data_IF_300187383590
#
_entry.id   IF_300187383590
#
_cell.length_a   1.000
_cell.length_b   1.000
_cell.length_c   1.000
_cell.angle_alpha   90.00
_cell.angle_beta   90.00
_cell.angle_gamma   90.00
#
_symmetry.space_group_name_H-M   'P 1'
#
loop_
_entity.id
_entity.type
_entity.pdbx_description
1 polymer ?
#
# COMPACT_ATOMS: atom_id res chain seq x y z
N UNK A 1 -45.02 -16.10 -44.05
CA UNK A 1 -44.61 -17.24 -43.61
C UNK A 1 -43.44 -17.75 -43.70
N UNK A 2 -42.93 -17.48 -45.05
CA UNK A 2 -41.51 -18.33 -45.24
C UNK A 2 -40.58 -17.30 -44.79
N UNK A 3 -40.76 -16.00 -45.25
CA UNK A 3 -39.59 -14.53 -44.03
C UNK A 3 -39.22 -15.12 -42.81
N UNK A 4 -40.83 -15.48 -42.10
CA UNK A 4 -40.61 -15.39 -40.74
C UNK A 4 -40.30 -16.48 -40.37
N UNK A 5 -40.14 -17.46 -40.93
CA UNK A 5 -39.57 -18.90 -40.47
C UNK A 5 -37.93 -18.85 -40.56
N UNK A 6 -37.24 -18.06 -41.51
CA UNK A 6 -36.52 -18.18 -42.04
C UNK A 6 -35.06 -17.29 -41.10
N UNK A 7 -35.82 -16.10 -40.77
CA UNK A 7 -35.70 -15.05 -39.54
C UNK A 7 -35.25 -15.75 -38.49
N UNK A 8 -36.42 -16.66 -37.78
CA UNK A 8 -36.42 -17.33 -36.34
C UNK A 8 -35.15 -18.01 -36.69
N UNK A 9 -34.73 -19.10 -37.83
CA UNK A 9 -33.67 -20.10 -38.08
C UNK A 9 -32.46 -19.08 -38.25
N UNK A 10 -32.01 -18.21 -38.55
CA UNK A 10 -31.12 -17.46 -38.79
C UNK A 10 -30.79 -16.37 -37.34
N UNK A 11 -31.54 -16.14 -36.45
CA UNK A 11 -31.78 -15.95 -35.32
C UNK A 11 -30.95 -17.31 -33.83
N UNK A 12 -31.42 -18.35 -33.92
CA UNK A 12 -31.58 -19.38 -33.77
C UNK A 12 -29.88 -19.62 -33.64
N UNK A 13 -29.27 -19.60 -35.05
CA UNK A 13 -28.45 -19.93 -35.19
C UNK A 13 -26.75 -18.92 -34.68
N UNK A 14 -27.43 -17.99 -34.97
CA UNK A 14 -26.66 -16.49 -34.77
C UNK A 14 -26.20 -16.58 -32.78
N UNK A 15 -27.90 -17.02 -32.37
CA UNK A 15 -27.49 -17.24 -30.64
C UNK A 15 -26.69 -18.32 -30.23
N UNK A 16 -26.67 -19.45 -31.36
CA UNK A 16 -26.08 -21.06 -30.66
C UNK A 16 -25.06 -20.29 -31.00
N UNK A 17 -23.85 -19.47 -32.11
CA UNK A 17 -22.39 -19.34 -32.28
C UNK A 17 -21.95 -18.38 -30.93
N UNK A 18 -22.98 -17.06 -30.72
CA UNK A 18 -22.48 -16.24 -29.35
C UNK A 18 -22.36 -16.91 -28.28
N UNK A 19 -23.17 -18.38 -28.25
CA UNK A 19 -23.38 -18.59 -26.85
C UNK A 19 -21.81 -19.81 -27.12
N UNK A 20 -21.71 -20.55 -28.50
CA UNK A 20 -20.05 -21.01 -28.33
C UNK A 20 -18.98 -20.12 -28.21
N UNK A 21 -19.23 -18.72 -28.72
CA UNK A 21 -18.32 -17.85 -28.54
C UNK A 21 -18.18 -17.83 -26.98
N UNK A 22 -18.96 -17.48 -26.23
CA UNK A 22 -19.09 -17.11 -25.07
C UNK A 22 -18.48 -18.55 -24.11
N UNK A 23 -19.09 -19.05 -24.24
CA UNK A 23 -18.24 -20.69 -23.77
C UNK A 23 -16.55 -20.67 -23.65
N UNK A 24 -16.40 -20.70 -25.21
CA UNK A 24 -15.22 -20.44 -25.80
C UNK A 24 -14.04 -19.20 -24.99
N UNK A 25 -14.47 -17.93 -24.91
CA UNK A 25 -13.90 -17.05 -24.06
C UNK A 25 -14.01 -17.27 -22.72
N UNK A 26 -14.94 -17.41 -22.01
CA UNK A 26 -15.20 -18.43 -20.49
C UNK A 26 -14.08 -19.09 -20.11
N UNK A 27 -13.40 -20.10 -20.99
CA UNK A 27 -12.71 -21.29 -20.88
C UNK A 27 -11.18 -20.77 -21.05
N UNK A 28 -10.72 -19.90 -22.04
CA UNK A 28 -10.19 -19.28 -21.96
C UNK A 28 -9.22 -18.21 -21.66
N UNK A 29 -10.29 -17.16 -20.29
CA UNK A 29 -10.15 -16.53 -19.42
C UNK A 29 -10.05 -16.94 -18.37
N UNK A 30 -10.49 -18.57 -17.93
CA UNK A 30 -10.13 -19.12 -16.72
C UNK A 30 -8.77 -19.38 -16.85
N UNK A 31 -8.38 -20.26 -18.37
CA UNK A 31 -7.03 -21.06 -18.58
C UNK A 31 -5.92 -20.16 -18.46
N UNK A 32 -6.35 -18.83 -19.03
CA UNK A 32 -5.23 -17.56 -19.00
C UNK A 32 -5.31 -16.98 -17.54
N UNK A 33 -6.16 -17.50 -16.62
CA UNK A 33 -6.04 -16.97 -15.11
C UNK A 33 -5.55 -18.38 -14.23
N UNK A 34 -5.57 -19.44 -14.54
CA UNK A 34 -4.91 -20.38 -14.23
C UNK A 34 -2.85 -20.64 -14.20
N UNK A 35 -3.18 -20.27 -15.84
CA UNK A 35 -1.36 -19.96 -16.27
C UNK A 35 -1.05 -18.93 -15.34
N UNK A 36 -1.59 -17.82 -15.15
CA UNK A 36 -1.20 -16.37 -14.61
C UNK A 36 -0.85 -16.59 -12.87
N UNK A 37 -2.20 -17.45 -12.29
CA UNK A 37 -1.80 -17.75 -11.13
C UNK A 37 -0.76 -18.81 -10.94
N UNK A 38 -0.41 -19.85 -11.83
CA UNK A 38 0.64 -20.72 -11.37
C UNK A 38 2.02 -20.12 -11.81
N UNK A 39 1.97 -19.23 -12.83
CA UNK A 39 3.16 -18.22 -13.27
C UNK A 39 3.69 -17.50 -11.74
N UNK A 40 2.74 -16.56 -11.31
CA UNK A 40 2.64 -16.17 -10.18
C UNK A 40 3.02 -16.22 -8.93
N UNK A 41 2.73 -17.67 -8.83
CA UNK A 41 3.42 -18.92 -7.63
C UNK A 41 4.72 -19.11 -7.90
N UNK A 42 5.59 -19.46 -8.60
CA UNK A 42 6.44 -19.58 -9.30
C UNK A 42 7.31 -18.67 -9.13
N UNK A 43 6.64 -17.57 -9.60
CA UNK A 43 7.79 -15.97 -9.41
C UNK A 43 8.25 -16.15 -8.08
N UNK A 44 6.99 -15.95 -7.21
CA UNK A 44 6.79 -15.65 -6.18
C UNK A 44 7.67 -16.87 -5.16
N UNK A 45 8.05 -17.65 -5.59
CA UNK A 45 8.85 -18.86 -4.64
C UNK A 45 10.34 -18.14 -5.36
N UNK A 46 10.57 -17.75 -6.52
CA UNK A 46 11.80 -17.14 -6.99
C UNK A 46 12.17 -16.05 -6.26
N UNK A 47 11.32 -15.43 -6.01
CA UNK A 47 11.75 -13.49 -5.47
C UNK A 47 12.03 -13.64 -3.57
N UNK A 48 11.24 -14.90 -3.46
CA UNK A 48 11.73 -15.26 -1.71
C UNK A 48 12.50 -15.58 -1.67
N UNK A 49 13.56 -16.20 -2.72
CA UNK A 49 14.82 -16.53 -2.51
C UNK A 49 15.74 -15.78 -2.12
N UNK A 50 15.56 -14.38 -3.14
CA UNK A 50 15.99 -13.36 -2.86
C UNK A 50 16.05 -12.49 -1.23
N UNK A 51 14.80 -12.65 -0.76
CA UNK A 51 14.83 -12.24 1.05
C UNK A 51 15.55 -13.20 1.63
N UNK A 52 15.47 -14.34 1.48
CA UNK A 52 17.27 -15.26 2.11
C UNK A 52 18.37 -14.30 1.49
N UNK A 53 18.67 -14.02 0.53
CA UNK A 53 20.18 -13.45 0.31
C UNK A 53 19.87 -12.15 0.98
N UNK A 54 19.50 -11.77 0.96
CA UNK A 54 19.50 -10.15 1.69
C UNK A 54 19.39 -10.27 3.23
N UNK A 55 18.77 -11.53 3.77
CA UNK A 55 18.97 -12.06 5.43
C UNK A 55 20.76 -12.51 5.33
N UNK A 56 21.40 -13.11 4.41
CA UNK A 56 22.77 -12.87 4.39
C UNK A 56 23.39 -12.29 4.01
N UNK A 57 23.38 -10.95 3.92
CA UNK A 57 24.14 -10.00 3.81
C UNK A 57 24.24 -9.88 2.52
N UNK A 58 23.77 -10.26 1.36
CA UNK A 58 24.65 -10.09 0.46
C UNK A 58 24.63 -9.08 -0.62
N UNK A 59 25.83 -8.55 -1.06
CA UNK A 59 25.99 -7.16 -1.79
C UNK A 59 24.77 -6.58 -2.40
N UNK A 60 24.38 -5.46 -2.84
CA UNK A 60 23.44 -4.46 -2.93
C UNK A 60 23.39 -4.49 -4.44
N UNK A 61 23.96 -5.16 -5.15
CA UNK A 61 24.60 -5.23 -6.76
C UNK A 61 24.03 -6.30 -7.00
N UNK A 62 23.98 -7.45 -6.39
CA UNK A 62 23.75 -8.91 -6.79
C UNK A 62 22.64 -8.82 -6.57
N UNK A 63 21.65 -8.38 -4.88
CA UNK A 63 20.16 -8.66 -4.98
C UNK A 63 19.27 -7.35 -6.06
N UNK A 64 20.05 -6.34 -6.56
CA UNK A 64 19.33 -5.40 -7.61
C UNK A 64 19.52 -6.44 -8.67
N UNK A 65 20.57 -6.97 -9.39
CA UNK A 65 20.49 -8.19 -10.83
C UNK A 65 19.20 -8.93 -10.29
N UNK A 66 19.17 -9.71 -8.85
CA UNK A 66 18.74 -10.68 -8.59
C UNK A 66 16.76 -10.28 -8.97
N UNK A 67 16.82 -9.47 -8.30
CA UNK A 67 15.59 -8.69 -8.28
C UNK A 67 15.01 -8.36 -9.21
N UNK A 68 15.76 -8.10 -10.60
CA UNK A 68 15.63 -7.62 -11.62
C UNK A 68 14.48 -8.14 -12.58
N UNK A 69 12.92 -7.90 -12.99
CA UNK A 69 12.07 -7.81 -13.97
C UNK A 69 12.46 -8.69 -15.13
N UNK A 70 12.05 -9.80 -15.18
CA UNK A 70 12.59 -10.12 -16.41
C UNK A 70 11.14 -10.65 -17.20
N UNK A 71 10.43 -10.37 -16.91
CA UNK A 71 8.87 -10.80 -17.75
C UNK A 71 8.39 -9.56 -17.47
N UNK A 72 6.87 -8.69 -18.22
CA UNK A 72 5.10 -8.24 -17.76
C UNK A 72 4.91 -8.49 -16.74
N UNK A 73 4.56 -8.06 -15.93
CA UNK A 73 3.82 -8.37 -14.54
C UNK A 73 4.81 -8.87 -13.59
N UNK A 74 6.05 -9.13 -13.78
CA UNK A 74 6.71 -9.47 -12.43
C UNK A 74 7.28 -8.45 -11.22
N UNK A 75 6.75 -7.22 -11.82
CA UNK A 75 7.49 -5.83 -10.90
C UNK A 75 6.00 -6.22 -9.66
N UNK A 76 5.08 -6.40 -9.76
CA UNK A 76 3.95 -6.51 -9.05
C UNK A 76 3.89 -7.96 -8.05
N UNK A 77 4.58 -8.67 -8.31
CA UNK A 77 5.24 -9.89 -7.69
C UNK A 77 6.05 -9.23 -6.67
N UNK A 78 7.05 -8.83 -7.43
CA UNK A 78 8.52 -8.12 -6.67
C UNK A 78 8.27 -7.40 -5.46
N UNK A 79 6.75 -6.57 -5.71
CA UNK A 79 6.67 -5.54 -4.92
C UNK A 79 5.65 -6.14 -3.78
N UNK A 80 5.29 -7.11 -3.99
CA UNK A 80 3.75 -8.06 -3.38
C UNK A 80 5.44 -8.41 -2.01
N UNK A 81 6.11 -9.53 -2.24
CA UNK A 81 7.44 -10.12 -2.07
C UNK A 81 8.25 -9.19 -1.49
N UNK A 82 8.89 -8.06 -1.54
CA UNK A 82 9.29 -6.98 -0.97
C UNK A 82 8.54 -6.36 0.09
N UNK A 83 7.28 -5.92 -0.21
CA UNK A 83 6.54 -5.30 0.97
C UNK A 83 6.25 -5.88 1.79
N UNK A 84 5.35 -7.49 1.55
CA UNK A 84 4.94 -8.73 2.71
C UNK A 84 6.22 -8.58 3.56
N UNK A 85 7.84 -8.95 3.11
CA UNK A 85 8.85 -9.26 3.86
C UNK A 85 9.38 -7.76 4.98
N UNK A 86 9.13 -6.72 4.12
CA UNK A 86 9.62 -5.15 5.09
C UNK A 86 8.63 -5.18 6.30
N UNK A 87 7.56 -5.70 6.34
CA UNK A 87 6.19 -5.84 7.09
C UNK A 87 6.64 -6.28 8.44
N UNK A 88 7.91 -7.50 8.58
CA UNK A 88 8.68 -8.31 9.92
C UNK A 88 10.11 -8.11 9.76
N UNK A 89 10.65 -7.48 9.15
CA UNK A 89 12.03 -6.87 9.36
C UNK A 89 12.30 -5.59 9.84
N UNK A 90 13.87 -5.21 10.06
CA UNK A 90 13.80 -3.93 11.05
C UNK A 90 15.65 -4.01 11.14
N UNK A 91 16.54 -2.72 10.94
CA UNK A 91 17.21 -2.53 10.82
C UNK A 91 17.83 -2.54 9.21
N UNK A 92 19.18 -3.13 9.30
CA UNK A 92 19.97 -3.45 8.02
C UNK A 92 19.26 -4.11 6.93
N UNK A 93 18.69 -5.57 7.37
CA UNK A 93 17.67 -6.17 6.14
C UNK A 93 16.33 -5.09 5.76
N UNK A 94 15.85 -4.73 6.44
CA UNK A 94 14.85 -3.49 5.99
C UNK A 94 15.61 -2.40 4.78
N UNK A 95 16.35 -1.72 5.50
CA UNK A 95 16.87 -0.77 4.37
C UNK A 95 17.41 -1.18 2.99
N UNK A 96 18.41 -2.46 3.29
CA UNK A 96 18.74 -3.27 1.74
C UNK A 96 17.56 -3.42 1.18
N UNK A 97 16.13 -4.40 1.99
CA UNK A 97 15.00 -4.30 1.10
C UNK A 97 14.32 -2.69 0.67
N UNK A 98 14.55 -1.94 1.02
CA UNK A 98 14.00 -0.87 0.59
C UNK A 98 14.32 -0.42 -0.37
N UNK A 99 16.01 -0.08 -0.42
CA UNK A 99 17.01 0.13 -1.55
C UNK A 99 17.56 -0.62 -2.98
N UNK A 100 16.62 -1.83 -2.73
CA UNK A 100 16.38 -2.73 -4.00
C UNK A 100 15.17 -2.40 -4.19
N UNK A 101 13.84 -1.96 -3.45
CA UNK A 101 12.50 -1.60 -3.98
C UNK A 101 12.52 -0.18 -4.94
N UNK A 102 13.69 0.45 -4.14
CA UNK A 102 13.49 1.57 -4.78
C UNK A 102 14.62 2.05 -6.07
N UNK A 103 15.51 1.08 -6.30
CA UNK A 103 15.97 0.60 -7.47
C UNK A 103 15.05 0.24 -8.95
N UNK A 104 13.93 -0.91 -8.30
CA UNK A 104 12.77 -1.45 -9.15
C UNK A 104 12.14 -0.61 -9.38
N UNK A 105 12.37 0.79 -9.51
CA UNK A 105 11.04 1.71 -9.78
C UNK A 105 9.92 1.82 -8.96
N UNK A 106 9.51 1.20 -7.85
CA UNK A 106 8.31 0.64 -6.83
C UNK A 106 8.00 1.91 -6.56
N UNK A 107 8.67 3.05 -6.64
CA UNK A 107 7.75 4.53 -5.94
C UNK A 107 6.86 4.76 -7.40
N UNK A 108 7.40 4.82 -8.68
CA UNK A 108 6.98 5.55 -9.88
C UNK A 108 5.83 4.19 -10.21
N UNK A 109 6.35 3.69 -9.58
CA UNK A 109 4.79 2.17 -10.25
C UNK A 109 3.78 2.70 -9.67
N UNK A 110 3.63 2.88 -7.59
CA UNK A 110 3.15 2.89 -6.61
C UNK A 110 1.84 4.52 -7.17
N UNK A 111 2.55 5.17 -8.25
CA UNK A 111 2.41 6.76 -8.08
C UNK A 111 0.81 6.48 -9.08
N UNK A 112 1.32 5.53 -10.39
CA UNK A 112 0.71 5.38 -11.39
C UNK A 112 -0.73 4.71 -10.70
N UNK A 113 -0.36 3.78 -9.66
CA UNK A 113 -1.45 2.85 -9.04
C UNK A 113 -2.01 3.45 -7.97
N UNK A 114 -2.03 5.12 -7.47
CA UNK A 114 -2.92 5.58 -6.84
C UNK A 114 -4.01 6.06 -7.77
N UNK A 115 -4.19 5.97 -9.01
CA UNK A 115 -5.52 6.16 -10.32
C UNK A 115 -6.30 4.77 -10.29
N UNK A 116 -5.61 3.82 -10.10
CA UNK A 116 -6.57 2.22 -9.96
C UNK A 116 -7.76 2.65 -9.45
N UNK A 117 -8.82 1.83 -10.70
CA UNK A 117 -10.37 1.73 -10.26
C UNK A 117 -10.25 1.11 -9.22
N UNK A 118 -9.71 0.25 -8.54
CA UNK A 118 -9.72 -0.56 -6.99
C UNK A 118 -9.32 0.14 -6.34
N UNK A 119 -10.55 0.35 -5.18
CA UNK A 119 -9.71 0.66 -3.88
C UNK A 119 -8.32 -0.28 -3.44
N UNK A 120 -8.79 -1.65 -3.41
CA UNK A 120 -7.84 -2.32 -2.92
C UNK A 120 -6.66 -1.59 -3.84
N UNK A 121 -6.55 -2.04 -4.94
CA UNK A 121 -4.94 -1.55 -5.58
C UNK A 121 -4.21 -0.23 -4.86
N UNK A 122 -5.44 0.81 -5.03
CA UNK A 122 -4.64 1.99 -4.22
C UNK A 122 -4.47 1.95 -3.09
N UNK A 123 -5.08 1.28 -2.01
CA UNK A 123 -4.67 0.71 -0.86
C UNK A 123 -3.20 0.23 -0.31
N UNK A 124 -2.89 -0.71 -1.11
CA UNK A 124 -1.74 -1.47 -1.59
C UNK A 124 -0.48 -0.39 -2.25
N UNK A 125 -1.07 0.33 -3.21
CA UNK A 125 -0.14 1.41 -3.31
C UNK A 125 0.70 2.43 -2.01
N UNK A 126 -0.94 3.00 -1.34
CA UNK A 126 -0.56 3.82 -0.47
C UNK A 126 0.48 3.33 0.75
N UNK A 127 0.54 1.79 1.09
CA UNK A 127 1.55 1.28 1.92
C UNK A 127 2.13 1.03 1.36
N UNK A 128 2.27 0.39 0.27
CA UNK A 128 4.21 0.89 -0.58
C UNK A 128 4.78 1.80 -0.38
N UNK A 129 4.17 2.90 -0.56
CA UNK A 129 4.53 4.23 -0.52
C UNK A 129 5.23 4.07 1.05
N UNK A 130 4.19 4.16 1.84
CA UNK A 130 4.68 3.86 3.18
C UNK A 130 6.15 3.79 3.54
N UNK A 131 5.86 2.23 3.36
CA UNK A 131 6.98 1.18 3.29
C UNK A 131 8.71 1.89 2.66
N UNK A 132 8.14 2.23 1.74
CA UNK A 132 9.66 2.75 0.86
C UNK A 132 9.86 4.31 1.38
N UNK A 133 9.15 4.91 2.25
CA UNK A 133 9.44 6.23 3.03
C UNK A 133 9.66 7.07 1.80
N UNK A 134 8.17 7.51 0.89
CA UNK A 134 9.01 8.10 -0.29
C UNK A 134 8.03 9.74 0.10
N UNK A 135 8.78 10.24 0.01
CA UNK A 135 8.54 11.83 0.29
C UNK A 135 7.76 12.52 -0.94
N UNK A 136 8.53 12.16 -2.11
CA UNK A 136 7.82 13.16 -3.51
C UNK A 136 6.52 11.95 -3.55
N UNK A 137 5.39 11.27 -3.04
CA UNK A 137 4.05 10.56 -2.85
C UNK A 137 3.64 11.46 -1.84
N UNK A 138 4.15 12.71 -0.76
CA UNK A 138 3.05 13.55 -0.21
C UNK A 138 2.27 13.68 -0.78
N UNK A 139 2.34 14.69 -1.85
CA UNK A 139 1.19 15.32 -2.71
C UNK A 139 -0.03 14.44 -2.75
N UNK A 140 0.75 13.33 -3.69
CA UNK A 140 -0.33 12.29 -4.28
C UNK A 140 -1.30 12.14 -3.56
N UNK A 141 -0.51 11.25 -2.44
CA UNK A 141 -1.21 10.82 -1.11
C UNK A 141 -2.09 11.94 -0.19
N UNK A 142 -2.04 13.21 -0.32
CA UNK A 142 -3.03 14.41 0.37
C UNK A 142 -3.76 14.75 -0.25
N UNK A 143 -3.99 14.35 -2.13
CA UNK A 143 -4.94 14.25 -2.42
C UNK A 143 -6.21 12.80 -2.61
N UNK A 144 -5.67 11.83 -2.03
CA UNK A 144 -6.56 10.85 -1.96
C UNK A 144 -7.14 10.73 -0.12
N UNK A 145 -6.77 11.79 0.58
CA UNK A 145 -7.43 12.42 1.70
C UNK A 145 -8.30 12.99 1.73
N UNK A 146 -8.76 13.97 0.56
CA UNK A 146 -9.98 14.51 0.55
C UNK A 146 -10.89 14.19 -0.26
N UNK A 147 -10.53 13.25 -1.30
CA UNK A 147 -11.90 12.18 -2.18
C UNK A 147 -12.40 11.38 -1.75
N UNK A 148 -11.41 10.57 -0.51
CA UNK A 148 -11.64 9.21 -1.10
C UNK A 148 -12.44 8.60 0.30
N UNK A 149 -12.91 7.45 0.34
CA UNK A 149 -13.88 6.79 1.19
C UNK A 149 -12.98 6.53 2.73
N UNK A 150 -13.52 6.83 3.94
CA UNK A 150 -13.26 6.48 5.11
C UNK A 150 -12.12 5.60 5.17
N UNK A 151 -11.88 4.51 4.72
CA UNK A 151 -11.11 3.15 4.80
C UNK A 151 -9.86 3.41 3.99
N UNK A 152 -9.94 4.38 2.89
CA UNK A 152 -9.13 4.64 2.30
C UNK A 152 -7.73 6.10 2.79
N UNK A 153 -8.62 6.50 3.21
CA UNK A 153 -8.12 7.86 4.64
C UNK A 153 -7.43 7.29 5.37
N UNK A 154 -7.67 6.28 6.25
CA UNK A 154 -6.92 5.60 7.10
C UNK A 154 -5.16 5.02 6.32
N UNK A 155 -5.68 4.45 5.41
CA UNK A 155 -4.51 3.70 5.09
C UNK A 155 -3.94 5.22 4.09
N UNK A 156 -4.31 5.64 3.82
CA UNK A 156 -3.61 7.41 3.25
C UNK A 156 -2.61 7.89 4.19
N UNK A 157 -3.41 8.06 5.37
CA UNK A 157 -2.73 8.40 6.71
C UNK A 157 -1.33 7.59 7.57
N UNK A 158 -1.86 6.47 7.56
CA UNK A 158 -1.11 5.17 7.79
C UNK A 158 0.22 5.51 7.15
N UNK A 159 0.27 5.61 5.64
CA UNK A 159 1.39 6.11 5.09
C UNK A 159 1.92 7.27 4.93
N UNK A 160 1.26 8.47 5.20
CA UNK A 160 1.99 9.79 5.26
C UNK A 160 2.61 9.59 7.09
N UNK A 161 2.09 8.76 7.72
CA UNK A 161 2.82 8.53 8.81
C UNK A 161 4.03 7.76 8.84
N UNK A 162 4.26 6.39 8.06
CA UNK A 162 4.96 5.98 7.67
C UNK A 162 6.42 6.29 6.61
N UNK A 163 6.04 7.42 5.80
CA UNK A 163 7.12 8.32 5.48
C UNK A 163 7.71 9.20 6.47
N UNK A 164 6.96 9.42 7.29
CA UNK A 164 7.95 10.13 8.42
C UNK A 164 8.03 11.65 8.17
N UNK A 165 7.37 12.07 6.90
CA UNK A 165 8.25 13.55 6.28
C UNK A 165 7.28 14.79 7.21
N UNK A 166 8.42 15.90 8.02
CA UNK A 166 6.82 16.78 8.69
C UNK A 166 6.18 17.36 8.06
N UNK A 167 6.90 17.59 6.44
CA UNK A 167 5.82 18.26 5.83
C UNK A 167 4.36 18.05 5.55
N UNK A 168 4.18 16.42 5.66
CA UNK A 168 2.79 16.17 5.98
C UNK A 168 2.09 16.09 7.23
N UNK A 169 2.62 16.86 7.94
CA UNK A 169 2.23 16.26 9.22
C UNK A 169 1.01 18.02 9.52
N UNK A 170 1.10 18.96 8.94
CA UNK A 170 -0.02 19.71 8.71
C UNK A 170 -1.61 19.04 8.01
N UNK A 171 -1.18 18.64 7.29
CA UNK A 171 -2.09 17.90 6.53
C UNK A 171 -2.96 16.37 7.00
N UNK A 172 -1.80 15.90 8.04
CA UNK A 172 -2.24 14.84 8.61
C UNK A 172 -2.90 15.42 10.03
N UNK A 173 -2.75 16.70 10.32
CA UNK A 173 -3.81 16.74 11.42
C UNK A 173 -4.89 17.32 10.85
N UNK A 174 -5.13 18.43 10.01
CA UNK A 174 -6.48 18.43 9.05
C UNK A 174 -7.28 17.24 8.57
N UNK A 175 -6.84 16.16 8.48
CA UNK A 175 -7.53 15.26 8.17
C UNK A 175 -8.19 14.34 9.16
N UNK A 176 -7.62 14.33 10.33
CA UNK A 176 -8.05 14.05 11.56
C UNK A 176 -9.31 14.47 12.14
N UNK A 177 -9.20 15.90 12.30
CA UNK A 177 -10.86 16.65 12.71
C UNK A 177 -11.82 16.09 11.60
N UNK A 178 -12.20 15.69 10.83
CA UNK A 178 -12.83 14.87 10.13
C UNK A 178 -13.11 13.44 10.73
N UNK A 179 -12.46 12.57 11.22
CA UNK A 179 -12.93 11.62 11.92
C UNK A 179 -13.05 11.52 13.33
N UNK A 180 -13.67 9.87 13.37
CA UNK A 180 -15.30 10.07 14.47
C UNK A 180 -13.62 9.39 15.63
N UNK A 181 -14.42 9.92 16.43
CA UNK A 181 -13.62 9.93 18.16
C UNK A 181 -12.39 8.11 18.00
N UNK A 182 -13.30 7.22 18.11
CA UNK A 182 -12.84 5.63 17.53
C UNK A 182 -11.39 5.90 17.07
N UNK A 183 -11.23 6.34 15.94
CA UNK A 183 -10.10 5.83 15.05
C UNK A 183 -9.19 7.50 15.18
N UNK A 184 -9.23 9.10 15.96
CA UNK A 184 -8.43 9.46 16.74
C UNK A 184 -7.25 8.79 17.19
N UNK A 185 -7.92 8.21 18.09
CA UNK A 185 -6.65 7.30 19.12
C UNK A 185 -5.97 6.19 18.28
N UNK A 186 -6.55 5.32 17.16
CA UNK A 186 -5.81 4.80 15.80
C UNK A 186 -4.61 5.78 15.34
N UNK A 187 -4.92 7.05 14.81
CA UNK A 187 -4.26 7.84 13.69
C UNK A 187 -3.10 8.79 14.76
N UNK A 188 -4.10 8.64 16.21
CA UNK A 188 -2.79 9.95 16.86
C UNK A 188 -1.56 9.15 17.43
N UNK A 189 -1.33 7.96 17.33
CA UNK A 189 -0.01 7.05 17.63
C UNK A 189 0.70 7.80 16.50
N UNK A 190 0.15 7.20 15.16
CA UNK A 190 0.71 7.40 14.06
C UNK A 190 1.45 8.90 13.91
N UNK A 191 1.43 9.75 14.51
CA UNK A 191 1.73 11.49 14.72
C UNK A 191 2.97 11.17 14.90
N UNK A 192 3.53 10.31 16.28
CA UNK A 192 4.90 9.79 16.38
C UNK A 192 5.70 9.63 15.27
N UNK A 193 5.52 9.18 14.36
CA UNK A 193 6.27 9.12 13.60
C UNK A 193 7.32 10.47 12.52
N UNK A 194 6.62 11.40 13.05
CA UNK A 194 7.15 12.46 12.33
C UNK A 194 7.88 13.44 13.74
N UNK A 195 7.83 12.48 14.07
CA UNK A 195 9.26 12.73 15.36
C UNK A 195 8.91 13.96 16.05
N UNK A 196 8.85 14.75 17.11
CA UNK A 196 9.17 15.96 18.68
C UNK A 196 8.41 16.56 17.53
N UNK A 197 8.31 17.33 16.60
CA UNK A 197 7.41 17.85 15.83
C UNK A 197 5.79 17.93 15.73
N UNK A 198 5.71 16.76 16.13
CA UNK A 198 4.11 16.51 16.31
C UNK A 198 3.61 16.20 17.68
N UNK A 199 4.49 16.16 19.09
CA UNK A 199 3.75 15.94 20.11
C UNK A 199 2.82 17.07 20.58
N UNK A 200 2.89 17.95 20.17
CA UNK A 200 2.66 19.99 20.29
C UNK A 200 0.60 19.18 19.55
N UNK A 201 0.58 19.04 18.41
CA UNK A 201 -0.23 18.42 17.66
C UNK A 201 -1.18 16.90 18.16
N UNK A 202 -0.23 16.78 18.78
CA UNK A 202 -0.77 15.08 19.84
C UNK A 202 -1.26 16.09 20.95
N UNK A 203 -0.87 16.80 21.73
CA UNK A 203 -1.33 17.36 22.80
C UNK A 203 -2.61 18.10 22.72
N UNK A 204 -3.03 18.90 21.46
CA UNK A 204 -4.06 19.68 21.05
C UNK A 204 -5.13 18.40 20.95
N UNK A 205 -4.99 17.20 20.15
CA UNK A 205 -5.57 16.29 19.61
C UNK A 205 -6.23 15.73 20.98
N UNK A 206 -5.71 15.06 21.78
CA UNK A 206 -6.20 14.84 23.11
C UNK A 206 -6.88 15.45 23.94
N UNK A 207 -6.83 16.57 23.94
CA UNK A 207 -7.69 18.29 24.85
C UNK A 207 -8.74 18.28 24.00
N UNK A 208 -9.04 18.28 22.75
CA UNK A 208 -9.86 18.48 21.78
C UNK A 208 -10.63 17.63 21.93
N UNK A 209 -10.43 16.05 21.89
CA UNK A 209 -11.09 14.68 22.23
C UNK A 209 -10.57 14.11 23.22
N UNK A 210 -10.98 14.43 24.84
CA UNK A 210 -10.50 13.29 26.07
C UNK A 210 -11.45 12.11 25.49
N UNK A 211 -12.58 12.19 25.24
CA UNK A 211 -13.14 10.82 25.35
C UNK A 211 -12.91 10.35 24.50
N UNK A 212 -12.28 10.23 23.46
CA UNK A 212 -11.12 9.77 22.41
C UNK A 212 -10.07 8.36 23.04
N UNK A 213 -9.94 9.09 23.95
CA UNK A 213 -8.50 8.50 24.66
C UNK A 213 -8.07 8.04 26.07
N UNK A 214 -8.80 7.00 26.13
CA UNK A 214 -8.71 6.37 27.26
C UNK A 214 -7.42 6.09 27.79
N UNK A 215 -7.05 6.42 29.00
CA UNK A 215 -6.31 5.50 30.24
C UNK A 215 -4.81 5.02 29.49
N UNK A 216 -5.61 3.74 29.05
CA UNK A 216 -4.73 2.66 28.59
C UNK A 216 -3.93 2.86 26.69
N UNK A 217 -4.46 4.05 26.47
CA UNK A 217 -3.85 4.47 25.32
C UNK A 217 -2.57 5.81 25.33
N UNK A 218 -3.28 6.52 26.35
CA UNK A 218 -2.36 7.54 26.60
C UNK A 218 -1.59 7.54 27.31
N UNK A 219 -1.55 6.62 28.19
CA UNK A 219 -0.23 6.82 29.00
C UNK A 219 0.92 6.52 28.25
N UNK A 220 1.13 5.20 27.38
CA UNK A 220 1.82 4.96 26.56
C UNK A 220 2.11 6.21 25.32
N UNK A 221 1.51 6.84 24.94
CA UNK A 221 1.89 8.53 23.85
C UNK A 221 2.44 9.57 24.97
N UNK A 222 1.70 9.85 26.34
CA UNK A 222 2.74 10.78 26.87
C UNK A 222 4.12 10.62 27.57
N UNK A 223 4.07 9.19 27.57
CA UNK A 223 5.42 8.46 27.78
C UNK A 223 6.15 8.83 27.03
N UNK A 224 6.33 8.53 25.37
CA UNK A 224 7.15 8.44 24.32
C UNK A 224 7.61 10.03 23.98
N UNK A 225 6.19 11.08 24.39
CA UNK A 225 6.63 12.08 24.14
C UNK A 225 7.33 12.69 25.84
N UNK A 226 7.32 12.05 26.73
CA UNK A 226 8.31 12.76 28.02
C UNK A 226 9.73 12.32 27.66
N UNK A 227 9.95 10.88 27.47
CA UNK A 227 11.12 10.79 27.11
C UNK A 227 11.73 11.31 26.15
N UNK A 228 11.30 11.61 24.53
CA UNK A 228 11.69 12.37 23.43
C UNK A 228 11.88 13.96 24.01
N UNK A 229 10.90 14.41 25.08
CA UNK A 229 11.57 16.10 26.05
C UNK A 229 13.01 15.71 26.78
N UNK A 230 13.10 14.41 27.62
CA UNK A 230 14.39 14.31 28.15
C UNK A 230 15.67 14.20 27.10
N UNK A 231 15.36 13.44 26.46
CA UNK A 231 16.41 13.26 25.39
C UNK A 231 16.75 14.79 24.59
N UNK A 232 16.02 15.63 24.03
CA UNK A 232 16.23 16.62 23.86
C UNK A 232 16.71 17.82 24.26
N UNK A 233 16.05 17.51 26.17
CA UNK A 233 17.29 18.44 26.97
C UNK A 233 18.19 18.20 27.56
N UNK A 234 18.93 16.92 26.85
CA UNK A 234 20.15 16.32 27.19
C UNK A 234 21.03 16.18 26.35
N UNK A 235 20.87 17.22 25.40
CA UNK A 235 21.54 17.61 24.01
C UNK A 235 21.96 18.91 24.13
#
# INVERSE_FOLDING_TARGET
MRLSLLMVIYMSIVFFWLVVALFVYIGLFKSYHALRRSYRDLRKAVYQEGIEKVLMEEPLEQLVEFFRPRRWGDLDIIQEVLTESMRHLKGAPFDTLREVALKMGLIDHNLRRLSARSHHERGHALEALGLLRAPQAIVAIIDILDEETQDLRIVALRSLAAIGDPAALPYFVKACDGLPAPLLMRVASLMLEFGPISHRSIQRLINAHPEAFPPRILIPILKEIALDLEEARAR
#
